data_IF_819058078221
#
_entry.id   IF_819058078221
#
_cell.length_a   1.000
_cell.length_b   1.000
_cell.length_c   1.000
_cell.angle_alpha   90.00
_cell.angle_beta   90.00
_cell.angle_gamma   90.00
#
_symmetry.space_group_name_H-M   'P 1'
#
loop_
_entity.id
_entity.type
_entity.pdbx_description
1 polymer ?
#
# COMPACT_ATOMS: atom_id res chain seq x y z
N UNK A 1 3.88 9.81 -12.25
CA UNK A 1 2.31 8.96 -11.82
C UNK A 1 2.65 7.50 -10.76
N UNK A 2 3.48 7.15 -10.95
CA UNK A 2 4.05 6.51 -10.12
C UNK A 2 4.77 6.26 -8.59
N UNK A 3 4.83 7.67 -8.62
CA UNK A 3 5.49 7.98 -7.00
C UNK A 3 4.18 8.69 -6.17
N UNK A 4 2.99 9.34 -7.30
CA UNK A 4 2.00 10.36 -6.68
C UNK A 4 0.85 9.02 -6.06
N UNK A 5 0.99 8.07 -6.57
CA UNK A 5 -0.49 7.02 -6.18
C UNK A 5 0.46 6.34 -4.55
N UNK A 6 1.93 6.74 -4.29
CA UNK A 6 2.31 5.87 -3.05
C UNK A 6 2.60 7.00 -2.19
N UNK A 7 2.68 8.38 -2.74
CA UNK A 7 2.37 9.48 -1.84
C UNK A 7 1.25 9.22 -1.43
N UNK A 8 0.25 9.33 -2.10
CA UNK A 8 -1.61 9.23 -1.71
C UNK A 8 -1.52 8.57 -1.08
N UNK A 9 -1.35 7.09 -1.31
CA UNK A 9 -1.94 5.71 -0.35
C UNK A 9 -1.00 6.45 1.18
N UNK A 10 0.20 7.00 1.26
CA UNK A 10 0.69 7.06 2.75
C UNK A 10 -0.24 8.20 2.90
N UNK A 11 -0.13 9.14 2.56
CA UNK A 11 -1.43 10.63 2.82
C UNK A 11 -2.36 10.08 3.70
N UNK A 12 -3.31 9.00 2.90
CA UNK A 12 -4.59 9.24 2.90
C UNK A 12 -4.08 8.07 4.13
N UNK A 13 -3.82 6.88 4.18
CA UNK A 13 -3.27 6.13 5.55
C UNK A 13 -2.93 7.11 6.73
N UNK A 14 -2.04 7.57 6.95
CA UNK A 14 -2.14 9.10 7.93
C UNK A 14 -3.32 9.87 8.14
N UNK A 15 -4.14 10.47 7.32
CA UNK A 15 -5.39 11.18 7.97
C UNK A 15 -6.56 10.08 8.01
N UNK A 16 -6.14 9.09 7.98
CA UNK A 16 -6.94 7.80 8.16
C UNK A 16 -6.92 7.84 9.99
N UNK A 17 -5.72 8.34 10.31
CA UNK A 17 -5.47 8.64 12.34
C UNK A 17 -6.36 9.34 12.69
N UNK A 18 -6.53 10.52 11.69
CA UNK A 18 -7.54 12.33 12.77
C UNK A 18 -8.62 11.57 12.65
N UNK A 19 -9.46 10.43 11.64
CA UNK A 19 -11.21 10.69 11.81
C UNK A 19 -11.28 10.35 12.98
N UNK A 20 -12.84 11.33 12.77
CA UNK A 20 -13.64 11.20 13.85
C UNK A 20 -14.92 11.16 13.89
N UNK A 21 -15.44 10.53 12.99
CA UNK A 21 -16.75 9.81 12.64
C UNK A 21 -16.55 8.57 11.36
N UNK A 22 -17.76 7.86 11.49
CA UNK A 22 -17.51 6.22 10.72
C UNK A 22 -17.84 6.63 9.40
N UNK A 23 -18.22 7.93 8.97
CA UNK A 23 -18.32 8.48 7.00
C UNK A 23 -17.16 8.70 6.69
N UNK A 24 -16.51 9.62 7.72
CA UNK A 24 -15.19 10.53 6.91
C UNK A 24 -14.48 8.69 7.00
N UNK A 25 -14.16 8.06 7.73
CA UNK A 25 -13.46 6.64 7.77
C UNK A 25 -13.78 5.72 6.32
N UNK A 26 -15.42 5.54 6.15
CA UNK A 26 -15.81 5.22 4.70
C UNK A 26 -15.33 5.86 3.67
N UNK A 27 -15.11 7.55 3.44
CA UNK A 27 -14.49 8.17 2.54
C UNK A 27 -13.38 7.78 2.35
N UNK A 28 -12.32 7.69 3.33
CA UNK A 28 -10.80 7.47 3.22
C UNK A 28 -10.76 6.13 2.88
N UNK A 29 -11.65 5.23 3.10
CA UNK A 29 -11.56 3.94 2.36
C UNK A 29 -11.61 3.56 1.14
N UNK A 30 -12.97 4.41 0.75
CA UNK A 30 -13.22 4.34 -0.64
C UNK A 30 -11.96 5.30 -1.70
N UNK A 31 -11.59 6.18 -0.84
CA UNK A 31 -10.69 7.09 -1.44
C UNK A 31 -8.98 6.18 -1.73
N UNK A 32 -8.78 5.66 -0.79
CA UNK A 32 -7.46 4.28 -0.82
C UNK A 32 -7.65 3.09 -1.50
N UNK A 33 -9.01 2.83 -2.00
CA UNK A 33 -9.50 1.60 -2.96
C UNK A 33 -9.47 2.55 -4.20
N UNK A 34 -9.47 3.89 -4.50
CA UNK A 34 -9.36 3.88 -5.91
C UNK A 34 -7.61 4.52 -5.93
N UNK A 35 -6.94 5.00 -5.21
CA UNK A 35 -5.61 5.16 -5.29
C UNK A 35 -4.73 3.31 -5.92
N UNK A 36 -5.44 2.45 -4.81
CA UNK A 36 -4.79 1.32 -5.22
C UNK A 36 -5.42 0.25 -6.21
N UNK A 37 -6.49 0.70 -6.80
CA UNK A 37 -7.03 0.73 -7.95
C UNK A 37 -5.78 0.55 -9.68
N UNK A 38 -5.83 2.21 -9.22
CA UNK A 38 -4.79 2.57 -10.30
C UNK A 38 -3.44 2.15 -10.04
N UNK A 39 -2.92 1.79 -9.04
CA UNK A 39 -1.23 1.22 -8.79
C UNK A 39 -1.47 0.13 -9.29
N UNK A 40 -2.41 -0.73 -9.51
CA UNK A 40 -2.16 -2.30 -9.66
C UNK A 40 -1.79 -2.22 -11.90
N UNK A 41 -3.11 -1.45 -12.32
CA UNK A 41 -2.40 -1.56 -13.67
C UNK A 41 -1.21 -1.20 -13.97
N UNK A 42 -1.06 0.11 -13.19
CA UNK A 42 0.38 1.15 -13.44
C UNK A 42 1.65 -0.08 -13.30
N UNK A 43 1.60 -0.35 -12.30
CA UNK A 43 2.84 -1.76 -11.56
C UNK A 43 2.70 -2.89 -12.80
N UNK A 44 1.51 -3.38 -12.68
CA UNK A 44 1.70 -4.34 -14.04
C UNK A 44 2.28 -4.33 -15.42
N UNK A 45 1.70 -2.82 -16.02
CA UNK A 45 2.63 -2.25 -17.47
C UNK A 45 4.06 -2.08 -17.42
N UNK A 46 4.34 -1.52 -16.39
CA UNK A 46 6.10 -0.95 -15.78
C UNK A 46 6.50 -2.47 -16.05
N UNK A 47 6.26 -3.74 -14.77
CA UNK A 47 7.23 -4.96 -15.28
C UNK A 47 6.83 -5.20 -16.50
N UNK A 48 5.57 -5.71 -17.07
CA UNK A 48 5.41 -5.90 -18.35
C UNK A 48 6.37 -4.94 -19.36
N UNK A 49 6.78 -4.07 -19.37
CA UNK A 49 7.40 -3.26 -20.30
C UNK A 49 9.18 -3.20 -20.13
N UNK A 50 9.17 -3.29 -19.25
CA UNK A 50 10.59 -3.16 -18.54
C UNK A 50 11.30 -4.86 -18.22
N UNK A 51 10.76 -5.76 -18.31
CA UNK A 51 11.34 -7.09 -17.75
C UNK A 51 11.43 -8.05 -19.34
N UNK A 52 12.58 -8.08 -19.39
CA UNK A 52 13.03 -9.48 -20.02
C UNK A 52 11.96 -10.37 -20.75
N UNK A 53 11.70 -11.18 -21.60
CA UNK A 53 10.80 -12.28 -21.46
C UNK A 53 10.84 -13.32 -20.63
N UNK A 54 12.05 -13.60 -19.95
CA UNK A 54 12.65 -14.90 -19.52
C UNK A 54 12.43 -14.71 -17.80
N UNK A 55 12.44 -13.20 -17.69
CA UNK A 55 12.41 -12.65 -16.24
C UNK A 55 10.86 -12.33 -15.61
N UNK A 56 9.52 -11.86 -17.12
CA UNK A 56 8.25 -11.15 -16.81
C UNK A 56 7.44 -11.86 -15.70
N UNK A 57 7.80 -13.35 -16.33
CA UNK A 57 7.00 -14.42 -14.83
C UNK A 57 7.40 -14.57 -13.96
N UNK A 58 8.99 -14.82 -13.92
CA UNK A 58 9.61 -14.64 -12.37
C UNK A 58 8.17 -13.45 -11.26
N UNK A 59 8.83 -12.01 -12.13
CA UNK A 59 8.61 -10.72 -11.74
C UNK A 59 7.30 -10.57 -11.32
N UNK A 60 6.02 -11.45 -12.14
CA UNK A 60 5.29 -10.77 -11.70
C UNK A 60 4.30 -12.50 -10.75
N UNK A 61 5.35 -13.16 -10.64
CA UNK A 61 4.85 -13.76 -9.44
C UNK A 61 5.14 -14.03 -7.91
N UNK A 62 6.69 -13.55 -8.25
CA UNK A 62 7.00 -12.53 -6.72
C UNK A 62 6.09 -11.43 -6.65
N UNK A 63 5.43 -10.64 -7.34
CA UNK A 63 4.36 -9.19 -7.11
C UNK A 63 3.56 -10.24 -6.29
N UNK A 64 2.89 -11.35 -6.27
CA UNK A 64 1.94 -12.03 -6.54
C UNK A 64 2.29 -12.65 -4.86
N UNK A 65 3.50 -13.30 -5.01
CA UNK A 65 3.85 -13.67 -3.48
C UNK A 65 4.24 -12.32 -2.34
N UNK A 66 4.58 -11.49 -2.62
CA UNK A 66 4.44 -10.03 -1.98
C UNK A 66 3.19 -10.00 -1.55
N UNK A 67 2.03 -9.88 -1.89
CA UNK A 67 0.94 -9.69 -1.52
C UNK A 67 0.78 -10.44 -0.61
N UNK A 68 0.80 -12.05 -0.50
CA UNK A 68 0.61 -12.53 0.90
C UNK A 68 1.71 -12.67 1.74
N UNK A 69 2.77 -12.15 1.63
CA UNK A 69 3.44 -11.38 2.86
C UNK A 69 3.36 -9.93 3.29
N UNK A 70 2.48 -9.35 2.57
CA UNK A 70 1.88 -8.04 3.09
C UNK A 70 0.65 -8.20 3.79
N UNK A 71 -0.05 -8.98 2.87
CA UNK A 71 -1.03 -9.51 4.12
C UNK A 71 -1.05 -10.23 5.45
N UNK A 72 0.01 -11.22 5.18
CA UNK A 72 0.61 -11.35 6.77
C UNK A 72 1.14 -10.76 7.89
N UNK A 73 2.07 -9.88 7.18
CA UNK A 73 2.58 -8.19 8.38
C UNK A 73 1.22 -7.63 8.73
N UNK A 74 0.43 -7.47 7.93
CA UNK A 74 -0.80 -7.01 8.27
C UNK A 74 -1.51 -7.48 9.39
N UNK A 75 -1.92 -8.63 9.16
CA UNK A 75 -2.48 -9.04 10.59
C UNK A 75 -1.71 -9.62 11.32
N UNK A 76 -0.29 -9.62 11.83
CA UNK A 76 0.58 -9.48 12.88
C UNK A 76 0.46 -7.85 13.95
N UNK A 77 0.54 -7.24 12.45
CA UNK A 77 0.06 -5.73 13.21
C UNK A 77 -0.92 -5.69 13.87
N UNK A 78 -1.66 -6.11 13.42
CA UNK A 78 -3.17 -6.33 13.68
C UNK A 78 -3.29 -6.94 15.08
N UNK A 79 -2.81 -7.86 15.40
CA UNK A 79 -2.51 -8.78 16.66
C UNK A 79 -2.02 -7.79 17.57
N UNK A 80 -0.85 -7.41 17.60
CA UNK A 80 -0.27 -6.72 18.34
C UNK A 80 -1.08 -5.01 18.60
N UNK A 81 -1.45 -4.80 17.92
CA UNK A 81 -2.60 -3.65 18.43
C UNK A 81 -3.62 -3.71 18.68
N UNK A 82 -4.32 -4.92 19.11
CA UNK A 82 -5.96 -5.83 19.20
C UNK A 82 -5.89 -4.51 20.71
N UNK A 83 -5.37 -5.10 21.53
CA UNK A 83 -5.93 -4.45 22.72
C UNK A 83 -5.16 -3.34 23.10
N UNK A 84 -4.55 -2.47 22.18
CA UNK A 84 -4.24 -1.07 22.33
C UNK A 84 -5.99 -0.21 22.28
N UNK A 85 -5.35 0.55 23.24
CA UNK A 85 -6.97 1.58 22.85
C UNK A 85 -6.48 2.62 21.65
N UNK A 86 -7.41 2.74 20.87
CA UNK A 86 -7.34 3.49 19.32
C UNK A 86 -6.44 2.42 18.60
N UNK A 87 -6.32 1.18 18.68
CA UNK A 87 -5.20 0.42 17.85
C UNK A 87 -5.75 0.26 16.28
N UNK A 88 -6.91 0.46 15.96
CA UNK A 88 -7.33 0.99 15.11
C UNK A 88 -6.94 1.81 14.14
N UNK A 89 -6.05 3.20 14.65
CA UNK A 89 -6.29 4.09 13.58
C UNK A 89 -4.39 3.79 13.75
N UNK A 90 -3.73 2.89 14.66
CA UNK A 90 -2.35 2.93 14.30
C UNK A 90 -2.04 1.64 13.25
N UNK A 91 -3.12 0.97 13.37
CA UNK A 91 -3.28 -0.21 12.29
C UNK A 91 -3.15 0.36 10.85
N UNK A 92 -4.19 0.72 10.74
CA UNK A 92 -4.35 1.54 9.63
C UNK A 92 -3.55 2.83 8.93
N UNK A 93 -3.09 3.61 9.83
CA UNK A 93 -1.87 4.14 9.75
C UNK A 93 -0.65 3.57 9.47
N UNK A 94 -0.21 2.57 9.93
CA UNK A 94 0.98 2.07 10.04
C UNK A 94 1.34 1.47 8.27
N UNK A 95 0.44 1.31 7.34
CA UNK A 95 0.88 1.34 6.20
C UNK A 95 1.45 2.56 5.90
N UNK A 96 1.50 3.56 6.09
CA UNK A 96 2.74 4.62 5.49
C UNK A 96 4.25 4.32 6.00
N UNK A 97 4.57 3.18 6.84
CA UNK A 97 6.09 2.67 6.79
C UNK A 97 6.14 2.01 5.53
N UNK A 98 5.69 1.30 4.92
CA UNK A 98 6.22 0.28 3.63
C UNK A 98 6.04 1.07 2.70
N UNK A 99 4.38 2.23 2.66
CA UNK A 99 4.98 3.16 1.66
C UNK A 99 6.02 4.02 0.94
N UNK A 100 6.43 4.59 2.62
CA UNK A 100 7.77 5.21 2.70
C UNK A 100 8.92 4.52 1.94
N UNK A 101 9.09 3.42 2.52
CA UNK A 101 10.34 2.03 2.45
C UNK A 101 10.05 2.18 0.34
N UNK A 102 8.67 1.95 0.16
CA UNK A 102 8.86 1.74 -1.54
C UNK A 102 9.21 3.26 -2.25
N UNK A 103 8.58 4.51 -1.34
CA UNK A 103 9.07 5.91 -2.32
C UNK A 103 10.04 5.99 -2.14
N UNK A 104 11.26 5.76 -1.38
CA UNK A 104 13.03 5.37 -1.32
C UNK A 104 13.08 4.98 -2.06
N UNK A 105 12.70 3.33 -2.38
CA UNK A 105 13.39 2.57 -3.59
C UNK A 105 13.02 3.10 -4.95
N UNK A 106 11.74 3.87 -5.05
CA UNK A 106 11.53 4.35 -6.73
C UNK A 106 11.95 5.55 -6.78
N UNK A 107 12.33 6.19 -5.83
CA UNK A 107 12.81 7.31 -6.11
C UNK A 107 14.42 7.27 -7.39
N UNK A 108 14.87 6.34 -7.66
CA UNK A 108 15.83 6.20 -8.58
C UNK A 108 15.59 5.70 -9.84
N UNK A 109 13.66 5.29 -9.40
CA UNK A 109 13.80 4.96 -10.63
C UNK A 109 12.92 5.80 -11.93
N UNK A 110 13.31 5.45 -12.85
CA UNK A 110 12.74 7.14 -13.72
C UNK A 110 11.37 6.83 -14.46
#
# INVERSE_FOLDING_TARGET
MFLIDIIAIGVISVATMFVSSPVELLVMRVLIGIVIGADYPIATSMITEFSSTRQRAFSISFIAAMWYVGATCADLVGYWLYDVEGGWRWMLGSAAIPCLLILIGRFELP
#
